data_IF_238278846826
#
_entry.id   IF_238278846826
#
_cell.length_a   1.000
_cell.length_b   1.000
_cell.length_c   1.000
_cell.angle_alpha   90.00
_cell.angle_beta   90.00
_cell.angle_gamma   90.00
#
_symmetry.space_group_name_H-M   'P 1'
#
loop_
_entity.id
_entity.type
_entity.pdbx_description
1 polymer ?
#
# COMPACT_ATOMS: atom_id res chain seq x y z
N UNK A 1 5.61 -14.50 -21.60
CA UNK A 1 5.68 -13.15 -20.77
C UNK A 1 6.69 -13.70 -19.68
N UNK A 2 7.52 -12.34 -19.87
CA UNK A 2 9.20 -12.59 -18.75
C UNK A 2 8.83 -12.75 -17.62
N UNK A 3 7.16 -12.22 -16.90
CA UNK A 3 7.26 -12.82 -15.66
C UNK A 3 6.97 -14.03 -15.00
N UNK A 4 6.57 -14.73 -16.06
CA UNK A 4 6.06 -15.92 -15.60
C UNK A 4 6.50 -17.42 -15.39
N UNK A 5 8.40 -17.14 -15.44
CA UNK A 5 9.10 -18.33 -15.28
C UNK A 5 9.37 -18.75 -13.97
N UNK A 6 8.86 -17.57 -13.12
CA UNK A 6 8.64 -17.99 -11.74
C UNK A 6 8.03 -17.83 -10.66
N UNK A 7 7.47 -18.92 -9.94
CA UNK A 7 6.46 -18.62 -9.06
C UNK A 7 6.40 -17.11 -8.50
N UNK A 8 7.11 -16.74 -7.82
CA UNK A 8 6.82 -15.30 -7.18
C UNK A 8 6.68 -14.10 -8.58
N UNK A 9 6.93 -14.26 -9.54
CA UNK A 9 6.92 -13.56 -10.72
C UNK A 9 5.73 -13.81 -11.38
N UNK A 10 4.98 -14.60 -11.31
CA UNK A 10 3.37 -14.92 -11.61
C UNK A 10 2.58 -14.49 -10.33
N UNK A 11 2.99 -14.70 -9.51
CA UNK A 11 2.15 -13.54 -8.08
C UNK A 11 2.31 -12.43 -8.18
N UNK A 12 3.52 -11.43 -8.62
CA UNK A 12 3.54 -10.66 -8.83
C UNK A 12 2.47 -9.91 -9.76
N UNK A 13 2.95 -10.47 -10.93
CA UNK A 13 1.90 -10.16 -12.00
C UNK A 13 0.12 -10.00 -12.00
N UNK A 14 0.01 -11.30 -11.40
CA UNK A 14 -1.33 -11.73 -10.57
C UNK A 14 -1.84 -10.27 -9.97
N UNK A 15 -1.18 -9.91 -8.84
CA UNK A 15 -1.43 -8.81 -7.70
C UNK A 15 -1.29 -7.62 -8.45
N UNK A 16 -0.75 -7.31 -9.42
CA UNK A 16 -0.40 -5.75 -10.17
C UNK A 16 -1.89 -6.15 -11.02
N UNK A 17 -2.29 -7.03 -11.60
CA UNK A 17 -3.32 -6.68 -12.62
C UNK A 17 -4.63 -7.29 -11.96
N UNK A 18 -4.64 -6.95 -10.39
CA UNK A 18 -5.94 -7.14 -9.63
C UNK A 18 -5.75 -6.06 -9.36
N UNK A 19 -4.61 -5.44 -8.65
CA UNK A 19 -4.91 -4.12 -8.45
C UNK A 19 -5.22 -3.08 -9.54
N UNK A 20 -4.99 -3.38 -10.63
CA UNK A 20 -5.01 -2.37 -11.68
C UNK A 20 -6.36 -2.29 -12.77
N UNK A 21 -6.64 -3.57 -12.52
CA UNK A 21 -8.49 -4.12 -13.07
C UNK A 21 -9.21 -3.23 -12.85
N UNK A 22 -9.54 -3.29 -11.37
CA UNK A 22 -10.45 -2.13 -11.39
C UNK A 22 -10.67 -0.69 -11.35
N UNK A 23 -9.61 -0.07 -11.76
CA UNK A 23 -9.34 1.61 -12.51
C UNK A 23 -10.05 1.50 -13.42
N UNK A 24 -10.91 3.24 -13.37
CA UNK A 24 -11.21 4.04 -14.54
C UNK A 24 -10.34 4.32 -15.08
N UNK A 25 -10.79 4.50 -16.19
CA UNK A 25 -10.04 5.30 -17.34
C UNK A 25 -9.79 6.87 -16.52
N UNK A 26 -10.69 7.56 -15.75
CA UNK A 26 -9.84 8.72 -15.34
C UNK A 26 -9.20 8.59 -14.36
N UNK A 27 -8.45 7.41 -13.74
CA UNK A 27 -7.37 7.37 -12.88
C UNK A 27 -6.05 7.45 -13.67
N UNK A 28 -6.06 6.83 -14.87
CA UNK A 28 -5.09 6.73 -15.57
C UNK A 28 -4.57 8.79 -16.13
N UNK A 29 -6.15 9.17 -16.60
CA UNK A 29 -5.89 10.51 -16.90
C UNK A 29 -5.54 11.43 -15.81
N UNK A 30 -6.05 10.99 -14.49
CA UNK A 30 -5.43 12.10 -13.70
C UNK A 30 -3.90 11.74 -13.05
N UNK A 31 -3.41 10.53 -13.42
CA UNK A 31 -2.13 10.33 -13.51
C UNK A 31 -0.77 10.74 -14.67
N UNK A 32 -2.17 10.77 -15.52
CA UNK A 32 -1.02 11.25 -16.50
C UNK A 32 -0.93 13.12 -16.63
N UNK A 33 -1.83 13.93 -15.95
CA UNK A 33 -1.78 15.38 -16.09
C UNK A 33 -1.28 14.99 -14.79
N UNK A 34 -0.90 14.79 -13.95
CA UNK A 34 0.29 15.02 -12.17
C UNK A 34 1.08 14.55 -13.00
N UNK A 35 1.64 13.66 -13.67
CA UNK A 35 2.84 13.35 -14.40
C UNK A 35 3.41 14.74 -15.48
N UNK A 36 2.62 15.45 -15.99
CA UNK A 36 2.84 16.49 -16.59
C UNK A 36 3.49 17.66 -15.53
N UNK A 37 2.84 17.66 -15.08
CA UNK A 37 2.69 18.66 -13.56
C UNK A 37 3.96 18.37 -12.89
N UNK A 38 4.24 17.36 -12.61
CA UNK A 38 5.76 16.83 -12.17
C UNK A 38 6.67 17.28 -12.73
N UNK A 39 6.63 16.91 -14.12
CA UNK A 39 7.72 17.84 -15.33
C UNK A 39 8.43 19.05 -15.65
N UNK A 40 6.88 19.85 -15.77
CA UNK A 40 6.95 20.93 -16.19
C UNK A 40 6.30 22.24 -15.46
N UNK A 41 5.91 21.15 -14.45
CA UNK A 41 5.26 22.62 -13.03
C UNK A 41 6.35 23.53 -12.87
N UNK A 42 6.15 24.42 -11.76
CA UNK A 42 7.27 24.64 -10.47
C UNK A 42 7.52 23.77 -9.04
N UNK A 43 8.61 24.14 -8.71
CA UNK A 43 9.19 23.24 -7.59
C UNK A 43 7.62 22.94 -6.78
N UNK A 44 6.82 23.77 -6.32
CA UNK A 44 5.74 23.98 -5.28
C UNK A 44 4.63 22.99 -5.76
N UNK A 45 4.16 23.64 -7.06
CA UNK A 45 3.59 22.44 -7.89
C UNK A 45 4.09 21.09 -8.24
N UNK A 46 4.92 20.80 -7.98
CA UNK A 46 5.71 19.41 -8.43
C UNK A 46 5.50 18.93 -7.07
N UNK A 47 5.62 19.24 -5.66
CA UNK A 47 5.60 18.88 -4.46
C UNK A 47 3.78 18.48 -4.46
N UNK A 48 2.61 19.27 -4.75
CA UNK A 48 1.77 19.60 -4.63
C UNK A 48 1.41 17.93 -5.38
N UNK A 49 1.88 17.99 -6.78
CA UNK A 49 1.25 16.73 -7.44
C UNK A 49 1.62 15.52 -7.33
N UNK A 50 3.15 15.37 -6.45
CA UNK A 50 3.26 14.13 -5.69
C UNK A 50 2.37 13.83 -5.01
N UNK A 51 2.15 14.27 -3.69
CA UNK A 51 1.33 14.65 -3.21
C UNK A 51 -0.32 13.76 -3.17
N UNK A 52 -0.78 14.69 -4.45
CA UNK A 52 -1.71 14.33 -5.07
C UNK A 52 -1.73 13.15 -5.51
N UNK A 53 -0.72 12.35 -6.46
CA UNK A 53 -0.52 10.88 -7.12
C UNK A 53 -0.27 10.09 -6.21
N UNK A 54 0.29 10.67 -4.68
CA UNK A 54 -0.04 9.19 -3.89
C UNK A 54 -1.55 9.24 -3.38
N UNK A 55 -2.19 10.16 -3.17
CA UNK A 55 -4.06 10.39 -2.42
C UNK A 55 -4.88 9.75 -3.60
N UNK A 56 -4.38 9.84 -4.65
CA UNK A 56 -5.31 9.14 -6.17
C UNK A 56 -5.03 7.49 -5.70
N UNK A 57 -3.93 7.13 -5.44
CA UNK A 57 -3.55 5.96 -5.22
C UNK A 57 -3.80 5.43 -3.44
N UNK A 58 -4.17 5.74 -3.27
CA UNK A 58 -4.62 5.92 -1.21
C UNK A 58 -5.03 4.55 -0.99
N UNK A 59 -6.09 3.76 -2.28
CA UNK A 59 -6.96 2.68 -1.95
C UNK A 59 -6.22 1.86 -2.43
N UNK A 60 -5.44 1.39 -3.07
CA UNK A 60 -4.80 0.23 -3.36
C UNK A 60 -3.75 0.41 -2.05
N UNK A 61 -2.89 1.42 -1.85
CA UNK A 61 -2.12 1.18 -0.59
C UNK A 61 -2.75 0.49 0.51
N UNK A 62 -4.06 0.77 1.22
CA UNK A 62 -4.56 0.62 1.86
C UNK A 62 -5.31 -0.92 1.95
N UNK A 63 -5.90 -1.40 0.80
CA UNK A 63 -6.91 -2.59 0.86
C UNK A 63 -6.18 -3.93 0.20
N UNK A 64 -4.81 -3.21 -0.34
CA UNK A 64 -3.85 -5.28 -0.82
C UNK A 64 -3.50 -5.84 0.26
N UNK A 65 -3.38 -5.38 1.91
CA UNK A 65 -3.36 -6.18 2.51
C UNK A 65 -4.63 -6.97 3.05
N UNK A 66 -5.70 -6.39 2.88
CA UNK A 66 -7.16 -6.57 3.90
C UNK A 66 -8.03 -7.28 2.49
N UNK A 67 -7.79 -7.35 1.40
CA UNK A 67 -8.33 -8.12 0.33
C UNK A 67 -8.95 -9.34 0.23
N UNK A 68 -8.19 -10.23 0.21
CA UNK A 68 -8.43 -11.87 0.50
C UNK A 68 -9.11 -11.72 1.62
N UNK A 69 -9.09 -11.00 2.70
CA UNK A 69 -10.30 -11.01 3.90
C UNK A 69 -11.40 -10.54 3.42
N UNK A 70 -11.58 -9.67 3.17
CA UNK A 70 -12.95 -9.08 2.14
C UNK A 70 -13.45 -9.97 1.42
N UNK A 71 -12.48 -10.67 0.54
CA UNK A 71 -12.81 -11.39 -0.62
C UNK A 71 -13.48 -12.90 0.53
N UNK A 72 -13.19 -13.19 1.41
CA UNK A 72 -13.63 -14.27 2.33
C UNK A 72 -12.17 -15.43 1.52
N UNK A 73 -11.35 -15.40 0.82
CA UNK A 73 -10.48 -16.65 0.41
C UNK A 73 -9.08 -16.53 1.63
N UNK A 74 -9.62 -15.46 2.39
CA UNK A 74 -7.84 -16.01 3.65
C UNK A 74 -7.51 -17.27 3.91
N UNK A 75 -8.42 -17.60 4.36
CA UNK A 75 -8.14 -19.28 4.60
C UNK A 75 -7.68 -20.36 3.71
N UNK A 76 -8.13 -20.20 2.26
CA UNK A 76 -7.73 -20.86 1.22
C UNK A 76 -6.35 -20.75 1.05
N UNK A 77 -5.98 -19.32 0.72
CA UNK A 77 -4.43 -18.98 0.30
C UNK A 77 -3.20 -18.86 1.81
N UNK A 78 -3.71 -18.86 2.83
CA UNK A 78 -2.71 -18.81 3.99
C UNK A 78 -2.37 -20.26 4.87
N UNK A 79 -3.30 -21.27 3.59
CA UNK A 79 -3.08 -22.65 4.23
C UNK A 79 -1.93 -23.22 3.51
N UNK A 80 -1.49 -22.55 2.56
CA UNK A 80 -0.33 -22.94 1.68
C UNK A 80 0.61 -22.90 2.22
N UNK A 81 1.87 -23.89 2.31
CA UNK A 81 3.50 -23.33 2.93
C UNK A 81 4.00 -22.20 2.44
N UNK A 82 4.71 -21.31 2.90
CA UNK A 82 5.48 -20.29 2.84
C UNK A 82 5.16 -19.42 2.20
N UNK A 83 3.83 -19.45 1.60
CA UNK A 83 3.02 -18.30 0.89
C UNK A 83 2.87 -17.01 1.85
N UNK A 84 2.63 -16.97 3.08
CA UNK A 84 2.68 -15.75 3.80
C UNK A 84 3.54 -15.16 3.47
N UNK A 85 4.55 -15.47 3.80
CA UNK A 85 6.20 -14.49 3.67
C UNK A 85 6.16 -14.18 2.19
N UNK A 86 6.14 -14.85 0.96
CA UNK A 86 5.77 -14.63 -0.51
C UNK A 86 5.17 -13.35 -0.69
N UNK A 87 3.75 -13.60 -0.67
CA UNK A 87 2.76 -12.69 -0.45
C UNK A 87 3.10 -11.36 0.06
N UNK A 88 3.70 -11.22 1.38
CA UNK A 88 4.03 -10.21 2.17
C UNK A 88 5.19 -9.40 0.86
N UNK A 89 6.34 -9.67 0.59
CA UNK A 89 6.76 -9.67 -0.11
C UNK A 89 6.00 -8.52 -1.34
N UNK A 90 5.59 -9.79 -2.39
CA UNK A 90 4.96 -9.63 -3.48
C UNK A 90 4.26 -8.19 -3.37
N UNK A 91 3.42 -8.11 -1.89
CA UNK A 91 2.30 -6.86 -1.65
C UNK A 91 3.37 -5.49 -1.26
N UNK A 92 4.30 -5.57 -0.43
CA UNK A 92 5.15 -4.73 -0.29
C UNK A 92 6.11 -4.16 -1.63
N UNK A 93 6.57 -5.24 -2.53
CA UNK A 93 7.08 -4.78 -4.13
C UNK A 93 6.34 -4.12 -5.14
N UNK A 94 5.03 -4.76 -5.00
CA UNK A 94 3.97 -3.89 -5.62
C UNK A 94 3.42 -2.56 -5.71
N UNK A 95 3.03 -2.31 -3.93
CA UNK A 95 2.26 -0.95 -3.42
C UNK A 95 3.89 -0.03 -3.43
N UNK A 96 5.20 -0.73 -2.90
CA UNK A 96 6.50 0.17 -3.45
C UNK A 96 6.09 0.94 -5.36
N UNK A 97 6.17 -0.17 -5.57
CA UNK A 97 6.45 -0.27 -7.40
C UNK A 97 5.05 0.82 -7.59
N UNK A 98 4.05 1.07 -7.00
CA UNK A 98 3.13 2.12 -7.37
C UNK A 98 3.40 3.61 -6.85
N UNK A 99 4.40 2.98 -5.79
CA UNK A 99 4.07 4.31 -4.76
C UNK A 99 5.34 5.16 -5.64
N UNK A 100 6.63 4.87 -5.82
CA UNK A 100 7.68 5.10 -6.88
C UNK A 100 7.13 5.73 -8.35
N UNK A 101 6.03 4.67 -9.35
CA UNK A 101 5.67 4.95 -10.46
C UNK A 101 4.98 6.10 -10.72
N UNK A 102 3.85 6.26 -9.50
CA UNK A 102 3.09 7.51 -9.67
C UNK A 102 3.72 8.86 -9.69
N UNK A 103 5.41 9.07 -9.04
CA UNK A 103 5.84 10.13 -9.02
C UNK A 103 7.13 9.95 -9.45
N UNK A 104 7.14 8.84 -10.69
CA UNK A 104 8.18 8.85 -11.66
C UNK A 104 8.96 10.03 -12.64
N UNK A 105 8.16 10.86 -12.70
CA UNK A 105 8.38 11.97 -13.49
C UNK A 105 9.01 12.79 -12.82
N UNK A 106 8.67 13.42 -11.25
CA UNK A 106 9.30 14.02 -10.56
C UNK A 106 10.76 13.21 -10.58
N UNK A 107 11.40 12.15 -10.19
CA UNK A 107 12.40 11.50 -9.86
C UNK A 107 13.38 11.65 -11.49
N UNK A 108 12.71 11.41 -12.32
CA UNK A 108 13.64 12.33 -13.51
C UNK A 108 13.72 13.53 -13.49
N UNK A 109 13.11 14.35 -13.18
CA UNK A 109 13.08 15.71 -13.18
C UNK A 109 14.30 16.09 -11.74
N UNK A 110 14.48 15.48 -11.33
CA UNK A 110 15.03 15.83 -10.13
C UNK A 110 16.42 14.70 -10.14
N UNK A 111 16.72 14.01 -10.56
CA UNK A 111 17.85 12.72 -10.82
C UNK A 111 18.74 13.91 -11.36
N UNK A 112 18.84 15.23 -12.48
CA UNK A 112 19.33 15.81 -13.02
C UNK A 112 19.98 17.06 -12.15
N UNK A 113 19.69 17.22 -11.28
CA UNK A 113 19.90 18.62 -10.24
C UNK A 113 19.90 18.73 -8.67
N UNK A 114 18.89 17.74 -8.16
CA UNK A 114 18.83 17.86 -6.79
C UNK A 114 18.55 16.40 -5.83
N UNK A 115 19.41 15.79 -5.69
CA UNK A 115 19.83 14.66 -5.25
C UNK A 115 19.20 14.24 -3.60
N UNK A 116 19.53 15.57 -2.67
CA UNK A 116 18.97 15.21 -1.73
C UNK A 116 17.39 15.53 -1.68
N UNK A 117 16.30 16.27 -2.56
CA UNK A 117 15.14 16.03 -3.18
C UNK A 117 14.71 14.26 -3.67
N UNK A 118 15.39 14.38 -3.90
CA UNK A 118 15.33 12.92 -4.99
C UNK A 118 15.27 11.44 -3.93
N UNK A 119 16.18 11.81 -2.85
CA UNK A 119 15.82 10.98 -1.85
C UNK A 119 14.99 10.77 -0.92
N UNK A 120 14.54 12.00 -0.88
CA UNK A 120 13.59 12.57 0.67
C UNK A 120 12.24 12.41 -0.34
N UNK A 121 12.30 12.28 -1.57
CA UNK A 121 10.86 11.50 -2.43
C UNK A 121 11.18 10.74 -2.19
N UNK A 122 12.53 9.44 -2.40
CA UNK A 122 11.88 8.49 -2.96
C UNK A 122 12.05 7.58 -0.87
N UNK A 123 12.01 7.97 -0.09
CA UNK A 123 12.68 7.55 1.24
C UNK A 123 10.41 7.95 1.96
N UNK A 124 9.64 9.39 1.45
CA UNK A 124 8.80 9.20 1.82
C UNK A 124 7.46 8.30 0.62
N UNK A 125 7.90 8.18 -0.68
CA UNK A 125 7.48 6.95 -1.14
C UNK A 125 7.77 5.33 -0.87
N UNK A 126 8.28 5.11 -0.36
CA UNK A 126 8.42 3.93 0.48
C UNK A 126 7.74 3.86 1.80
N UNK A 127 7.78 5.21 2.71
CA UNK A 127 7.26 5.29 3.82
C UNK A 127 5.70 5.19 3.58
N UNK A 128 5.25 5.81 2.24
CA UNK A 128 3.42 5.41 2.65
C UNK A 128 3.03 4.09 2.02
N UNK A 129 4.29 3.50 1.09
CA UNK A 129 3.54 1.94 0.86
C UNK A 129 3.59 1.16 1.83
N UNK A 130 5.04 1.55 2.67
CA UNK A 130 5.21 0.46 4.09
C UNK A 130 3.78 0.86 5.19
N UNK A 131 3.05 1.86 5.44
CA UNK A 131 2.18 2.24 6.02
C UNK A 131 1.16 2.06 5.65
N UNK A 132 0.61 1.94 4.48
CA UNK A 132 -0.39 1.61 4.11
C UNK A 132 -0.65 -0.07 4.13
N UNK A 133 0.12 -1.04 4.20
CA UNK A 133 0.21 -2.18 4.45
C UNK A 133 0.13 -2.44 6.16
N UNK A 134 1.38 -1.32 6.95
CA UNK A 134 1.54 -2.20 8.31
C UNK A 134 -0.55 -1.53 8.96
N UNK A 135 -0.46 -0.04 8.77
CA UNK A 135 -2.02 -0.10 9.37
C UNK A 135 -2.94 -0.31 8.54
N UNK A 136 -2.87 -0.85 7.50
CA UNK A 136 -4.45 -1.42 7.19
C UNK A 136 -4.39 -2.77 8.13
N UNK A 137 -3.12 -3.83 7.82
CA UNK A 137 -2.97 -4.81 8.73
C UNK A 137 -3.41 -4.32 10.18
N UNK A 138 -2.53 -3.64 10.92
CA UNK A 138 -3.49 -3.50 13.15
C UNK A 138 -4.61 -2.79 12.47
N UNK A 139 -5.00 -1.92 11.81
CA UNK A 139 -6.62 -1.89 11.82
C UNK A 139 -7.88 -2.84 11.46
N UNK A 140 -7.02 -3.38 10.45
CA UNK A 140 -7.94 -4.66 9.78
C UNK A 140 -9.27 -3.66 8.99
N UNK A 141 -9.26 -2.57 8.94
CA UNK A 141 -9.71 -1.45 7.89
C UNK A 141 -8.77 -0.79 7.55
N UNK A 142 -9.08 -0.01 5.94
CA UNK A 142 -8.33 0.68 4.80
C UNK A 142 -8.32 2.05 5.66
N UNK A 143 -9.73 2.51 6.65
CA UNK A 143 -10.36 3.94 6.77
C UNK A 143 -9.07 4.82 7.44
N UNK A 144 -8.27 4.04 8.36
CA UNK A 144 -7.65 4.76 9.46
C UNK A 144 -6.08 5.27 8.54
N UNK A 145 -5.83 4.69 7.60
CA UNK A 145 -4.97 4.76 6.61
C UNK A 145 -5.00 5.87 6.00
N UNK A 146 -6.20 6.00 4.98
CA UNK A 146 -6.56 6.94 4.32
C UNK A 146 -6.73 8.39 4.89
N UNK A 147 -7.10 8.46 6.44
CA UNK A 147 -7.71 10.09 6.80
C UNK A 147 -5.89 10.30 7.24
N UNK A 148 -4.86 8.99 7.47
CA UNK A 148 -3.83 9.74 7.92
C UNK A 148 -3.20 10.12 6.80
N UNK A 149 -3.15 9.49 5.38
CA UNK A 149 -2.70 10.26 4.34
C UNK A 149 -3.51 11.50 4.22
N UNK A 150 -4.64 11.34 4.48
CA UNK A 150 -5.07 12.89 3.65
C UNK A 150 -5.14 13.89 4.85
N UNK A 151 -4.99 13.88 6.20
CA UNK A 151 -4.18 14.68 7.10
C UNK A 151 -2.55 14.75 6.78
N UNK A 152 -1.72 13.86 6.31
CA UNK A 152 -0.69 14.44 6.02
C UNK A 152 -0.26 15.19 4.48
N UNK A 153 -0.99 14.68 4.00
CA UNK A 153 -1.52 15.66 2.59
C UNK A 153 -1.46 17.21 2.73
N UNK A 154 -2.69 17.04 3.78
CA UNK A 154 -3.07 18.82 4.09
C UNK A 154 -2.01 19.28 4.60
N UNK A 155 -1.01 18.64 5.51
CA UNK A 155 0.20 19.07 6.40
C UNK A 155 1.55 19.34 5.43
N UNK A 156 1.38 18.39 4.28
CA UNK A 156 2.27 19.00 3.48
C UNK A 156 2.13 19.82 2.27
N UNK A 157 0.79 20.21 1.89
CA UNK A 157 0.46 20.94 1.24
C UNK A 157 0.44 22.55 1.90
N UNK A 158 0.53 22.61 3.34
CA UNK A 158 0.92 23.68 3.97
C UNK A 158 2.26 24.50 4.42
N UNK A 159 3.00 23.41 3.52
CA UNK A 159 4.55 23.15 3.75
C UNK A 159 5.10 22.86 4.88
N UNK A 160 4.41 21.78 5.78
CA UNK A 160 5.43 20.59 6.42
C UNK A 160 5.88 19.92 6.00
N UNK A 161 7.11 19.43 6.42
CA UNK A 161 8.23 18.18 5.90
C UNK A 161 7.55 16.76 6.30
N UNK A 162 6.16 16.85 6.17
CA UNK A 162 6.02 15.68 6.84
C UNK A 162 5.29 14.84 5.19
N UNK A 163 5.03 15.26 3.90
CA UNK A 163 4.49 15.00 2.98
C UNK A 163 5.27 15.68 2.04
N UNK A 164 5.51 16.34 1.87
CA UNK A 164 6.38 17.43 0.76
C UNK A 164 7.93 17.55 1.31
N UNK A 165 8.25 16.69 0.08
CA UNK A 165 10.23 16.47 0.04
C UNK A 165 11.24 17.78 -1.04
N UNK A 166 9.60 18.83 -1.15
CA UNK A 166 10.54 20.23 -1.98
C UNK A 166 10.67 21.45 -0.74
N UNK A 167 9.99 21.27 1.00
CA UNK A 167 10.17 22.36 1.25
C UNK A 167 11.68 22.51 1.92
N UNK A 168 11.67 21.23 2.55
CA UNK A 168 12.81 20.93 3.56
C UNK A 168 13.18 19.61 3.39
N UNK A 169 13.94 19.10 2.44
CA UNK A 169 14.26 17.66 1.95
C UNK A 169 15.10 17.09 3.55
N UNK A 170 15.81 17.73 3.84
CA UNK A 170 16.40 17.07 5.01
C UNK A 170 15.46 16.62 6.27
N UNK A 171 14.30 17.43 6.73
CA UNK A 171 13.38 17.46 7.52
C UNK A 171 12.48 16.11 7.42
N UNK A 172 12.58 16.01 5.83
CA UNK A 172 11.68 14.87 5.40
C UNK A 172 12.13 13.71 5.43
N UNK A 173 13.69 13.37 4.86
CA UNK A 173 14.32 12.50 5.21
C UNK A 173 14.83 11.89 6.46
N UNK A 174 14.78 13.02 7.78
CA UNK A 174 15.21 12.30 8.78
C UNK A 174 13.72 12.32 9.26
N UNK A 175 12.32 12.67 9.19
CA UNK A 175 11.48 12.04 9.55
C UNK A 175 10.58 10.53 8.99
N UNK A 176 11.33 10.13 7.70
CA UNK A 176 10.94 9.31 7.08
C UNK A 176 12.14 8.08 7.56
N UNK A 177 13.22 8.42 7.88
CA UNK A 177 14.18 7.69 8.35
C UNK A 177 13.62 6.71 9.29
N UNK A 178 13.30 7.55 10.27
CA UNK A 178 12.37 7.36 11.96
C UNK A 178 10.79 6.37 11.19
N UNK A 179 10.24 7.09 10.59
CA UNK A 179 8.82 6.46 10.04
C UNK A 179 8.81 5.09 9.34
N UNK A 180 9.89 4.81 8.39
CA UNK A 180 9.81 3.61 7.74
C UNK A 180 10.55 2.49 8.63
N UNK A 181 11.86 2.05 9.46
CA UNK A 181 11.43 1.10 10.20
C UNK A 181 10.35 0.72 11.31
N UNK A 182 9.92 1.92 11.81
CA UNK A 182 8.61 1.58 12.50
C UNK A 182 7.31 0.73 12.27
N UNK A 183 7.27 1.79 10.63
CA UNK A 183 6.39 1.04 10.27
C UNK A 183 6.79 -0.35 9.13
N UNK A 184 8.03 -0.87 8.91
CA UNK A 184 8.44 -2.11 8.99
C UNK A 184 8.96 -3.33 9.88
N UNK A 185 8.86 -2.65 11.41
CA UNK A 185 8.49 -3.74 12.04
C UNK A 185 7.32 -3.28 12.46
N UNK A 186 6.39 -2.79 13.10
CA UNK A 186 5.10 -3.02 12.82
C UNK A 186 4.40 -3.95 11.39
N UNK A 187 4.62 -4.07 10.76
CA UNK A 187 4.24 -5.33 9.56
C UNK A 187 4.80 -6.34 9.71
N UNK A 188 6.35 -6.62 10.21
CA UNK A 188 6.65 -7.81 10.41
C UNK A 188 6.21 -8.37 11.88
N UNK A 189 5.87 -7.67 12.69
CA UNK A 189 5.33 -7.86 13.86
C UNK A 189 4.05 -8.70 13.61
N UNK A 190 2.79 -7.18 12.90
CA UNK A 190 1.68 -8.07 12.80
C UNK A 190 1.17 -9.05 11.45
N UNK A 191 2.12 -9.37 10.73
CA UNK A 191 1.68 -9.95 9.53
C UNK A 191 0.89 -11.32 10.00
N UNK A 192 2.28 -12.13 10.48
CA UNK A 192 1.59 -13.40 11.38
C UNK A 192 0.35 -13.41 11.86
N UNK A 193 -0.02 -12.52 12.64
CA UNK A 193 -1.64 -12.29 13.40
C UNK A 193 -2.42 -11.99 12.16
N UNK A 194 -2.12 -11.91 11.28
CA UNK A 194 -3.12 -11.21 10.04
C UNK A 194 -3.10 -12.29 9.59
N UNK A 195 -2.53 -13.60 9.19
CA UNK A 195 -2.52 -14.62 8.38
C UNK A 195 -3.40 -15.69 9.21
N UNK A 196 -2.58 -15.66 10.38
CA UNK A 196 -3.41 -16.74 11.65
C UNK A 196 -5.17 -16.58 11.06
N UNK A 197 -5.54 -17.80 10.67
CA UNK A 197 -6.94 -18.01 10.04
C UNK A 197 -7.27 -18.60 11.44
N UNK A 198 -7.85 -17.91 12.52
CA UNK A 198 -8.32 -17.51 13.77
C UNK A 198 -10.38 -18.32 12.83
N UNK A 199 -11.00 -19.38 13.74
CA UNK A 199 -12.27 -20.18 13.06
C UNK A 199 -13.28 -19.22 13.05
N UNK A 200 -12.81 -17.69 12.60
CA UNK A 200 -13.89 -16.49 13.34
C UNK A 200 -15.15 -16.68 12.45
N UNK A 201 -15.42 -17.68 11.73
CA UNK A 201 -16.55 -17.90 10.97
C UNK A 201 -16.28 -19.17 9.88
N UNK A 202 -16.50 -20.04 10.47
CA UNK A 202 -17.18 -21.22 9.47
C UNK A 202 -18.86 -21.22 10.09
N UNK A 203 -19.61 -19.89 9.74
CA UNK A 203 -21.28 -20.42 9.94
C UNK A 203 -21.91 -21.93 9.56
N UNK A 204 -21.03 -23.05 9.83
CA UNK A 204 -20.96 -24.25 9.81
C UNK A 204 -21.22 -24.95 10.93
N UNK A 205 -20.29 -24.23 12.38
CA UNK A 205 -19.63 -24.79 13.12
C UNK A 205 -21.68 -24.06 14.24
N UNK A 206 -21.80 -23.49 13.97
CA UNK A 206 -23.63 -23.13 14.57
C UNK A 206 -24.36 -24.67 14.07
N UNK A 207 -24.20 -24.90 12.54
CA UNK A 207 -25.33 -25.77 11.74
C UNK A 207 -25.29 -27.16 11.99
N UNK A 208 -23.88 -27.33 11.91
CA UNK A 208 -23.47 -29.22 13.05
C UNK A 208 -24.18 -28.74 14.40
N UNK A 209 -23.95 -27.82 15.38
CA UNK A 209 -24.12 -28.11 17.07
C UNK A 209 -25.97 -27.88 16.65
N UNK A 210 -26.23 -27.32 15.20
CA UNK A 210 -28.05 -27.71 15.24
C UNK A 210 -28.41 -29.57 15.01
N UNK A 211 -27.38 -29.82 14.04
CA UNK A 211 -28.34 -31.47 13.94
C UNK A 211 -27.60 -32.38 14.76
N UNK A 212 -27.29 -32.36 15.58
CA UNK A 212 -26.76 -32.89 16.80
C UNK A 212 -27.96 -32.65 17.76
N UNK A 213 -28.28 -31.90 18.09
CA UNK A 213 -29.66 -31.66 18.98
C UNK A 213 -31.13 -32.24 18.80
N UNK A 214 -31.08 -32.65 17.27
CA UNK A 214 -32.13 -33.07 17.00
C UNK A 214 -32.58 -34.92 17.27
N UNK A 215 -31.40 -35.35 17.61
CA UNK A 215 -31.38 -36.80 17.92
C UNK A 215 -31.72 -37.57 19.33
N UNK A 216 -32.12 -36.62 19.91
CA UNK A 216 -31.98 -37.00 21.52
C UNK A 216 -33.36 -36.69 21.83
N UNK A 217 -34.41 -36.87 21.16
CA UNK A 217 -36.07 -36.92 21.43
C UNK A 217 -37.27 -37.55 20.40
N UNK A 218 -36.23 -38.40 20.00
CA UNK A 218 -37.03 -39.71 19.08
C UNK A 218 -36.91 -40.86 20.26
#
# INVERSE_FOLDING_TARGET
KPFEANPTGLLLAAELKLLLRPRRRLWWLALLVLGLVQLFGSMQALGIACILAWLISTDAFARTALRERDAGTAALLFSAAHVQRRLLFVRVGVVLALAVLSVFPALLRLSLGNPLTLLALLMTAASIAVAGIAVGVACRNPRPFELLLVASAYAGIQGHALLNPTTDPGATIALHGILLPVFCVMLVALWPRHCSVTEQAAPWSGLLKRHHGRKALA
#
